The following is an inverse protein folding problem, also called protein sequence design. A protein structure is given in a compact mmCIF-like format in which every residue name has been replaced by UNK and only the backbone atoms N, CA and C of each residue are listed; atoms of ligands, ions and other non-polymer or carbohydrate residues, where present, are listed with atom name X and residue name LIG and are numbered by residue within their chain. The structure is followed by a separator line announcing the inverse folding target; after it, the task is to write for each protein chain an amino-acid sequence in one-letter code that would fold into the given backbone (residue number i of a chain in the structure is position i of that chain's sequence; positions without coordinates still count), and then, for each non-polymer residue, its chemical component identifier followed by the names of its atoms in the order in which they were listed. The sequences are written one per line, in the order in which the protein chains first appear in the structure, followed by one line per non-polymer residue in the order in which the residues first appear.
data_IF_002316589192
#
_entry.id   IF_002316589192
#
_cell.length_a   1.000
_cell.length_b   1.000
_cell.length_c   1.000
_cell.angle_alpha   90.00
_cell.angle_beta   90.00
_cell.angle_gamma   90.00
#
_symmetry.space_group_name_H-M   'P 1'
#
loop_
_entity.id
_entity.type
_entity.pdbx_description
1 polymer ?
#
# COMPACT_ATOMS: atom_id res chain seq x y z
N UNK A 1 -1.24 12.91 -6.83
CA UNK A 1 -1.64 13.42 -8.65
C UNK A 1 -2.13 12.22 -9.68
N UNK A 2 -2.86 12.93 -10.50
CA UNK A 2 -3.40 11.30 -10.85
C UNK A 2 -2.70 11.64 -12.64
N UNK A 3 -1.53 10.31 -13.11
CA UNK A 3 -1.01 10.31 -14.60
C UNK A 3 -1.89 9.47 -14.88
N UNK A 4 -2.53 9.87 -16.06
CA UNK A 4 -3.41 8.81 -16.67
C UNK A 4 -4.60 7.73 -15.51
N UNK A 5 -4.78 7.16 -15.60
CA UNK A 5 -5.70 5.98 -14.62
C UNK A 5 -5.39 5.89 -13.43
N UNK A 6 -3.58 6.69 -12.98
CA UNK A 6 -3.10 5.91 -12.15
C UNK A 6 -2.74 7.36 -10.83
N UNK A 7 -3.22 7.37 -9.52
CA UNK A 7 -3.06 8.07 -8.63
C UNK A 7 -1.49 7.63 -7.97
N UNK A 8 -0.83 8.73 -8.26
CA UNK A 8 0.46 8.54 -7.81
C UNK A 8 0.60 9.51 -6.46
N UNK A 9 1.32 8.79 -5.85
CA UNK A 9 1.33 9.53 -4.16
C UNK A 9 2.73 9.58 -3.80
N UNK A 10 3.19 11.27 -3.57
CA UNK A 10 4.72 11.01 -3.36
C UNK A 10 4.51 10.65 -1.62
N UNK A 11 5.89 9.86 -1.53
CA UNK A 11 5.55 9.48 -0.10
C UNK A 11 6.40 10.87 0.50
N UNK A 12 5.74 10.85 1.81
CA UNK A 12 5.89 11.66 2.92
C UNK A 12 7.82 12.22 3.29
N UNK A 13 8.07 10.86 3.00
CA UNK A 13 9.61 10.59 3.26
C UNK A 13 10.68 11.29 2.16
N UNK A 14 10.03 10.86 0.88
CA UNK A 14 11.19 11.88 0.06
C UNK A 14 10.75 13.26 -0.13
N UNK A 15 9.49 14.00 0.56
CA UNK A 15 9.58 15.48 0.69
C UNK A 15 10.18 15.81 1.86
N UNK A 16 10.66 14.97 2.70
CA UNK A 16 10.92 15.50 3.87
C UNK A 16 12.83 15.16 3.43
N UNK A 17 13.07 14.37 2.93
CA UNK A 17 14.85 14.35 2.34
C UNK A 17 14.76 15.39 1.74
N UNK A 18 13.97 15.86 0.82
CA UNK A 18 14.68 16.56 -0.03
C UNK A 18 14.28 17.85 0.28
N UNK A 19 13.75 18.62 1.22
CA UNK A 19 13.43 19.56 2.60
C UNK A 19 14.78 19.93 3.11
N UNK A 20 15.20 18.98 3.58
CA UNK A 20 16.56 18.66 4.64
C UNK A 20 18.12 19.29 3.70
N UNK A 21 17.39 18.03 2.39
CA UNK A 21 18.59 18.20 1.60
C UNK A 21 18.80 19.68 0.90
N UNK A 22 17.81 20.30 0.21
CA UNK A 22 17.39 22.13 0.06
C UNK A 22 18.34 22.71 0.94
N UNK A 23 17.58 22.51 2.61
CA UNK A 23 17.87 23.59 3.58
C UNK A 23 19.95 23.28 3.22
N UNK A 24 20.13 22.38 3.43
CA UNK A 24 21.46 22.00 3.96
C UNK A 24 22.48 22.36 2.67
N UNK A 25 22.00 22.65 1.79
CA UNK A 25 22.49 23.32 0.01
C UNK A 25 22.31 24.67 0.31
N UNK A 26 21.20 24.94 0.44
CA UNK A 26 21.20 26.63 0.61
C UNK A 26 22.17 27.77 1.61
N UNK A 27 22.12 26.70 2.91
CA UNK A 27 23.06 26.69 4.27
C UNK A 27 24.70 26.83 3.72
N UNK A 28 25.10 25.88 2.64
CA UNK A 28 26.29 25.63 2.35
C UNK A 28 26.62 26.62 1.55
N UNK A 29 25.85 26.91 0.65
CA UNK A 29 26.15 27.87 -0.29
C UNK A 29 25.91 29.34 0.35
N UNK A 30 25.23 29.69 1.59
CA UNK A 30 25.44 31.19 2.65
C UNK A 30 26.74 31.15 3.31
N UNK A 31 27.33 29.97 3.29
CA UNK A 31 28.57 29.91 4.18
C UNK A 31 29.65 29.69 3.69
N UNK A 32 29.72 29.31 2.46
CA UNK A 32 30.84 29.06 1.79
C UNK A 32 31.27 30.58 0.14
N UNK A 33 29.68 30.70 -0.02
CA UNK A 33 29.57 31.34 -0.90
C UNK A 33 29.82 30.73 -2.63
N UNK A 34 30.41 29.80 -2.82
CA UNK A 34 30.14 28.90 -3.88
C UNK A 34 29.06 28.22 -4.39
N UNK A 35 28.35 29.32 -5.36
CA UNK A 35 27.46 28.75 -6.53
C UNK A 35 27.76 27.88 -7.25
N UNK A 36 28.98 27.13 -7.13
CA UNK A 36 28.83 25.93 -8.37
C UNK A 36 27.86 24.90 -7.63
N UNK A 37 28.01 24.90 -5.90
CA UNK A 37 27.08 23.28 -5.65
C UNK A 37 25.57 24.18 -6.35
N UNK A 38 25.23 25.13 -6.33
CA UNK A 38 24.00 25.51 -6.81
C UNK A 38 23.96 24.45 -8.38
N UNK A 39 25.00 25.25 -9.57
CA UNK A 39 24.67 24.20 -10.56
C UNK A 39 24.48 22.71 -10.51
N UNK A 40 25.38 21.97 -9.75
CA UNK A 40 25.13 20.81 -9.76
C UNK A 40 23.87 19.97 -8.56
N UNK A 41 23.93 20.65 -7.45
CA UNK A 41 22.62 20.54 -6.64
C UNK A 41 21.43 20.54 -6.76
N UNK A 42 21.47 21.42 -7.90
CA UNK A 42 19.53 21.79 -8.03
C UNK A 42 19.28 20.50 -8.82
N UNK A 43 20.24 20.59 -10.09
CA UNK A 43 19.63 18.91 -10.88
C UNK A 43 19.75 18.08 -10.05
N UNK A 44 20.38 17.53 -8.93
CA UNK A 44 20.73 16.70 -8.14
C UNK A 44 19.11 16.25 -7.29
N UNK A 45 19.05 17.57 -6.89
CA UNK A 45 17.76 18.02 -5.70
C UNK A 45 16.22 17.80 -7.00
N UNK A 46 16.33 17.57 -8.38
CA UNK A 46 15.11 17.37 -9.25
C UNK A 46 14.99 16.01 -9.26
N UNK A 47 16.05 15.57 -9.64
CA UNK A 47 16.37 13.71 -10.13
C UNK A 47 15.70 13.02 -8.23
N UNK A 48 15.93 13.71 -7.16
CA UNK A 48 15.95 12.95 -6.15
C UNK A 48 14.14 13.19 -6.00
N UNK A 49 13.48 13.81 -6.80
CA UNK A 49 11.98 13.60 -6.61
C UNK A 49 11.56 12.69 -8.03
N UNK A 50 12.15 13.22 -8.68
CA UNK A 50 11.88 12.71 -10.26
C UNK A 50 11.65 10.76 -10.33
N UNK A 51 12.80 10.60 -10.26
CA UNK A 51 13.07 9.42 -9.69
C UNK A 51 12.21 8.31 -9.33
N UNK A 52 11.99 8.83 -7.88
CA UNK A 52 11.30 7.86 -6.82
C UNK A 52 9.39 8.20 -7.48
N UNK A 53 9.30 9.22 -8.16
CA UNK A 53 7.79 9.36 -8.56
C UNK A 53 7.74 8.37 -9.86
N UNK A 54 8.62 8.31 -10.90
CA UNK A 54 8.61 7.52 -11.69
C UNK A 54 8.42 6.17 -11.52
N UNK A 55 9.77 5.77 -10.50
CA UNK A 55 9.62 3.99 -10.39
C UNK A 55 7.91 3.60 -9.22
N UNK A 56 7.34 5.27 -8.54
CA UNK A 56 6.61 5.02 -8.05
C UNK A 56 4.88 4.19 -9.37
N UNK A 57 5.21 5.21 -10.37
CA UNK A 57 4.25 5.12 -11.66
C UNK A 57 4.35 3.94 -12.34
N UNK A 58 5.43 3.55 -12.22
CA UNK A 58 5.72 2.27 -13.02
C UNK A 58 5.52 0.82 -12.28
N UNK A 59 5.70 0.87 -11.14
CA UNK A 59 5.18 0.11 -9.93
C UNK A 59 3.72 -0.24 -10.21
N UNK A 60 2.80 0.95 -10.03
CA UNK A 60 1.62 1.27 -10.14
C UNK A 60 0.88 0.56 -11.21
N UNK A 61 1.57 0.75 -12.30
CA UNK A 61 1.13 0.37 -13.39
C UNK A 61 0.63 -0.91 -13.97
N UNK A 62 1.65 -1.34 -13.75
CA UNK A 62 2.43 -3.02 -13.25
C UNK A 62 1.18 -3.39 -12.73
N UNK A 63 1.05 -3.21 -11.01
CA UNK A 63 -0.11 -4.03 -10.62
C UNK A 63 -1.24 -3.92 -10.96
N UNK A 64 -1.88 -2.49 -11.61
CA UNK A 64 -3.26 -2.45 -12.38
C UNK A 64 -3.01 -3.25 -13.27
N UNK A 65 -2.14 -3.09 -14.15
CA UNK A 65 -2.53 -4.42 -15.10
C UNK A 65 -3.12 -6.13 -14.77
N UNK A 66 -2.37 -6.13 -13.76
CA UNK A 66 -2.89 -7.69 -13.31
C UNK A 66 -4.30 -7.55 -12.61
N UNK A 67 -4.83 -6.83 -12.14
CA UNK A 67 -5.83 -6.70 -11.43
C UNK A 67 -7.27 -7.75 -12.47
N UNK A 68 -7.38 -7.56 -13.74
CA UNK A 68 -8.11 -8.12 -14.35
C UNK A 68 -7.88 -9.93 -14.46
N UNK A 69 -6.40 -10.09 -14.58
CA UNK A 69 -5.98 -11.35 -14.23
C UNK A 69 -6.16 -12.28 -12.95
N UNK A 70 -6.02 -11.32 -12.09
CA UNK A 70 -6.32 -11.49 -10.55
C UNK A 70 -7.88 -12.09 -10.16
N UNK A 71 -8.84 -11.12 -11.09
CA UNK A 71 -9.89 -11.19 -10.53
C UNK A 71 -10.17 -12.62 -11.32
N UNK A 72 -10.14 -13.09 -12.25
CA UNK A 72 -10.66 -14.16 -13.51
C UNK A 72 -10.07 -15.68 -12.16
N UNK A 73 -8.88 -15.40 -12.05
CA UNK A 73 -8.31 -16.60 -11.05
C UNK A 73 -9.20 -16.78 -9.54
N UNK A 74 -8.67 -15.71 -9.24
CA UNK A 74 -9.02 -15.20 -7.79
C UNK A 74 -9.59 -16.28 -7.18
N UNK A 75 -10.07 -17.36 -6.00
CA UNK A 75 -11.05 -17.65 -5.61
C UNK A 75 -11.26 -17.27 -4.10
N UNK A 76 -13.00 -16.97 -4.02
CA UNK A 76 -13.43 -16.55 -2.58
C UNK A 76 -13.09 -17.63 -1.31
N UNK A 77 -11.76 -17.21 -0.49
CA UNK A 77 -11.42 -17.83 0.84
C UNK A 77 -11.63 -16.87 1.84
N UNK A 78 -12.17 -17.95 3.20
CA UNK A 78 -11.83 -17.28 4.26
C UNK A 78 -10.46 -17.39 4.97
N UNK A 79 -10.29 -16.43 6.29
CA UNK A 79 -9.19 -16.00 6.35
C UNK A 79 -8.45 -17.24 7.17
N UNK A 80 -9.14 -17.75 7.99
CA UNK A 80 -8.69 -19.17 8.44
C UNK A 80 -8.37 -20.45 7.53
N UNK A 81 -8.80 -20.27 6.43
CA UNK A 81 -8.01 -21.24 5.55
C UNK A 81 -7.14 -21.27 4.69
N UNK A 82 -6.55 -19.95 4.98
CA UNK A 82 -5.69 -19.34 4.59
C UNK A 82 -3.93 -20.22 5.11
N UNK A 83 -3.50 -20.42 4.78
CA UNK A 83 -2.63 -21.93 4.77
C UNK A 83 -1.28 -21.75 3.61
N UNK A 84 0.16 -22.45 4.08
CA UNK A 84 0.89 -22.38 3.37
C UNK A 84 0.35 -22.98 1.97
N UNK A 85 -0.20 -23.75 1.90
CA UNK A 85 -0.29 -24.79 0.85
C UNK A 85 -1.52 -23.95 -0.33
N UNK A 86 -1.88 -22.73 -0.24
CA UNK A 86 -2.50 -21.51 -0.60
C UNK A 86 -0.93 -20.66 -1.01
N UNK A 87 0.13 -20.77 -1.01
CA UNK A 87 1.00 -20.17 -1.15
C UNK A 87 1.31 -20.17 -2.49
N UNK A 88 1.11 -18.38 -3.40
CA UNK A 88 1.41 -18.29 -4.87
C UNK A 88 -0.44 -18.67 -5.34
N UNK A 89 -0.66 -18.86 -5.20
CA UNK A 89 -2.20 -18.82 -5.54
C UNK A 89 -3.10 -17.56 -5.65
N UNK A 90 -3.79 -16.64 -6.53
CA UNK A 90 -4.56 -15.70 -6.00
C UNK A 90 -5.64 -16.05 -5.49
N UNK A 91 -6.07 -14.98 -4.48
CA UNK A 91 -7.20 -15.56 -3.45
C UNK A 91 -7.93 -13.86 -3.62
N UNK A 92 -9.41 -13.71 -2.97
CA UNK A 92 -10.50 -13.00 -2.48
C UNK A 92 -10.72 -12.83 -1.35
N UNK A 93 -10.19 -11.78 -0.86
CA UNK A 93 -10.75 -12.13 1.31
C UNK A 93 -11.84 -10.95 1.06
N UNK A 94 -13.05 -10.93 2.03
CA UNK A 94 -13.53 -9.86 2.54
C UNK A 94 -13.49 -9.82 3.75
N UNK A 95 -13.43 -8.33 4.86
CA UNK A 95 -13.42 -7.92 6.27
C UNK A 95 -13.53 -7.05 6.40
N UNK A 96 -13.06 -6.98 7.78
CA UNK A 96 -13.09 -5.34 8.04
C UNK A 96 -11.85 -5.09 8.59
N UNK A 97 -10.98 -3.86 8.10
CA UNK A 97 -9.76 -3.39 8.59
C UNK A 97 -9.96 -2.80 9.47
N UNK A 98 -8.91 -3.88 10.66
CA UNK A 98 -8.90 -3.30 12.01
C UNK A 98 -7.72 -2.13 12.00
N UNK A 99 -6.95 -2.42 11.53
CA UNK A 99 -5.90 -1.09 11.79
C UNK A 99 -4.95 -0.93 10.36
N UNK A 100 -4.54 0.10 10.34
CA UNK A 100 -3.64 0.66 8.96
C UNK A 100 -2.31 0.98 9.79
N UNK A 101 -1.51 0.34 8.71
CA UNK A 101 0.38 0.63 9.08
C UNK A 101 0.75 1.34 7.73
N UNK A 102 1.85 1.70 8.14
CA UNK A 102 2.87 2.93 7.05
C UNK A 102 2.10 3.54 5.48
N UNK A 103 1.21 3.74 5.84
CA UNK A 103 0.29 4.58 4.72
C UNK A 103 0.93 5.70 4.03
N UNK A 104 2.02 6.18 5.33
CA UNK A 104 3.23 7.12 4.65
C UNK A 104 4.15 6.92 3.70
N UNK A 105 4.31 5.89 3.47
CA UNK A 105 5.45 4.92 2.74
C UNK A 105 4.94 4.99 1.47
N UNK A 106 3.29 4.82 1.17
CA UNK A 106 2.60 4.69 -0.15
C UNK A 106 3.29 3.23 -0.54
N UNK A 107 3.18 2.12 0.57
CA UNK A 107 2.78 0.49 0.86
C UNK A 107 2.49 0.49 2.35
N UNK A 108 0.90 0.90 2.08
CA UNK A 108 0.28 0.30 3.16
C UNK A 108 0.46 -1.18 3.71
N UNK A 109 0.64 -1.40 5.04
CA UNK A 109 -0.07 -3.07 5.81
C UNK A 109 -1.49 -3.16 6.07
N UNK A 110 -2.45 -3.83 6.10
CA UNK A 110 -3.68 -3.72 6.67
C UNK A 110 -3.45 -4.84 7.58
N UNK A 111 -4.32 -4.88 8.69
CA UNK A 111 -4.56 -6.05 9.50
C UNK A 111 -6.15 -5.70 9.21
N UNK A 112 -6.68 -6.82 8.58
CA UNK A 112 -7.98 -7.15 8.12
C UNK A 112 -8.58 -8.80 8.62
N UNK A 113 -9.92 -8.65 9.42
CA UNK A 113 -10.32 -9.33 9.64
C UNK A 113 -11.64 -10.09 9.54
N UNK A 114 -11.88 -10.73 9.50
CA UNK A 114 -12.99 -11.86 9.62
C UNK A 114 -13.55 -12.40 10.56
N UNK A 115 -15.07 -12.84 10.33
CA UNK A 115 -15.65 -14.21 11.53
C UNK A 115 -14.57 -15.61 11.52
N UNK A 116 -13.38 -15.45 11.18
CA UNK A 116 -13.11 -16.68 11.43
C UNK A 116 -11.36 -16.35 11.58
N UNK A 117 -11.11 -15.29 11.58
CA UNK A 117 -9.31 -14.61 11.77
C UNK A 117 -9.64 -13.51 11.31
N UNK A 118 -7.60 -13.27 11.52
CA UNK A 118 -7.35 -11.97 11.05
C UNK A 118 -5.95 -12.44 10.16
N UNK A 119 -5.88 -11.40 9.02
CA UNK A 119 -4.61 -11.65 8.90
C UNK A 119 -4.22 -10.34 7.89
N UNK A 120 -2.79 -10.67 7.87
CA UNK A 120 -1.99 -9.33 7.50
C UNK A 120 -1.89 -8.83 5.81
N UNK A 121 -2.43 -8.19 5.53
CA UNK A 121 -2.56 -7.87 4.06
C UNK A 121 -1.47 -6.69 4.13
N UNK A 122 -0.66 -6.83 2.71
CA UNK A 122 0.48 -6.21 2.68
C UNK A 122 -0.02 -5.67 1.03
N UNK A 123 0.26 -3.99 0.63
CA UNK A 123 0.60 -3.81 -0.47
C UNK A 123 1.97 -3.49 -0.69
N UNK A 124 2.27 -3.69 -2.14
CA UNK A 124 3.55 -2.97 -2.46
C UNK A 124 2.90 -1.73 -3.23
N UNK A 125 1.95 -1.57 -3.50
CA UNK A 125 1.61 0.24 -4.13
C UNK A 125 0.83 0.18 -3.13
N UNK A 126 0.48 1.77 -3.32
CA UNK A 126 -0.69 2.78 -3.05
C UNK A 126 -2.00 2.12 -3.42
N UNK A 127 -2.92 1.71 -2.08
CA UNK A 127 -4.28 1.70 -2.84
C UNK A 127 -4.84 2.90 -3.72
N UNK A 128 -5.88 2.31 -4.75
CA UNK A 128 -6.74 3.01 -5.28
C UNK A 128 -7.32 4.10 -4.55
N UNK A 129 -7.99 3.57 -3.30
CA UNK A 129 -9.34 4.24 -2.36
C UNK A 129 -8.31 4.46 -1.39
N UNK A 130 -8.68 5.49 -0.54
CA UNK A 130 -8.13 5.85 0.89
C UNK A 130 -9.15 4.57 1.72
N UNK A 131 -8.53 4.13 2.20
CA UNK A 131 -9.12 2.64 2.70
C UNK A 131 -8.41 2.87 4.47
N UNK A 132 -9.56 3.21 5.72
CA UNK A 132 -9.20 3.49 6.60
C UNK A 132 -9.76 2.39 7.73
N UNK A 133 -9.21 2.29 9.30
CA UNK A 133 -9.88 1.51 10.02
C UNK A 133 -11.11 1.32 9.92
N UNK A 134 -11.69 0.49 10.20
CA UNK A 134 -13.30 0.45 10.43
C UNK A 134 -14.22 -0.28 9.49
N UNK A 135 -13.40 0.02 7.52
CA UNK A 135 -13.62 0.15 6.99
C UNK A 135 -13.90 -1.46 6.48
N UNK A 136 -15.20 -2.30 5.75
CA UNK A 136 -15.20 -3.37 5.30
C UNK A 136 -14.89 -3.21 3.69
N UNK A 137 -14.14 -4.60 3.47
CA UNK A 137 -13.24 -4.17 1.75
C UNK A 137 -13.02 -6.01 1.66
N UNK A 138 -13.14 -5.60 0.19
CA UNK A 138 -12.61 -6.62 -0.43
C UNK A 138 -11.15 -6.65 -1.22
N UNK A 139 -10.22 -7.72 -0.57
CA UNK A 139 -9.16 -7.57 -1.19
C UNK A 139 -8.99 -8.76 -1.74
N UNK A 140 -7.71 -8.65 -3.20
CA UNK A 140 -7.41 -8.82 -4.11
C UNK A 140 -5.90 -9.52 -4.38
N UNK A 141 -5.56 -10.38 -4.23
CA UNK A 141 -4.33 -10.50 -3.98
C UNK A 141 -3.66 -12.33 -3.82
N UNK A 142 -2.30 -12.44 -3.55
CA UNK A 142 -1.63 -13.76 -3.49
C UNK A 142 -1.35 -14.11 -2.02
N UNK A 143 -1.76 -15.39 -1.69
CA UNK A 143 -0.70 -15.73 -0.39
C UNK A 143 0.75 -15.96 -0.72
N UNK A 144 1.41 -15.03 0.11
CA UNK A 144 3.19 -15.52 0.46
C UNK A 144 3.33 -15.46 1.30
N UNK A 145 4.45 -15.82 1.88
CA UNK A 145 5.42 -16.14 3.45
C UNK A 145 5.63 -14.60 3.63
N UNK A 146 5.33 -14.41 4.92
CA UNK A 146 5.82 -12.97 5.01
C UNK A 146 7.06 -13.17 5.54
N UNK A 147 8.76 -13.54 5.31
CA UNK A 147 9.34 -13.59 5.05
C UNK A 147 10.20 -14.59 4.21
N UNK A 148 10.85 -14.60 3.23
CA UNK A 148 11.39 -15.38 2.43
C UNK A 148 11.51 -16.99 2.69
N UNK A 149 12.02 -17.27 3.32
CA UNK A 149 12.30 -18.27 4.30
C UNK A 149 11.20 -18.99 5.17
N UNK A 150 10.30 -17.78 5.91
CA UNK A 150 10.40 -18.86 7.63
C UNK A 150 9.32 -16.98 7.90
N UNK A 151 7.44 -17.89 8.57
CA UNK A 151 6.99 -17.32 9.03
C UNK A 151 5.63 -17.03 8.09
N UNK A 152 4.46 -16.74 8.90
CA UNK A 152 3.22 -17.39 8.85
C UNK A 152 2.51 -16.16 7.56
N UNK A 153 1.58 -17.18 6.36
CA UNK A 153 0.76 -16.54 5.93
C UNK A 153 0.39 -15.24 5.42
N UNK A 154 0.64 -14.42 4.59
CA UNK A 154 0.08 -13.34 4.40
C UNK A 154 -0.28 -12.99 2.94
N UNK A 155 -1.02 -12.41 3.11
CA UNK A 155 -1.41 -11.72 1.55
C UNK A 155 -0.94 -10.62 1.01
N UNK A 156 -0.62 -10.81 -0.14
CA UNK A 156 0.31 -9.49 -0.88
C UNK A 156 -1.11 -9.18 -1.79
N UNK A 157 -1.44 -7.78 -1.36
CA UNK A 157 -2.67 -7.55 -2.40
C UNK A 157 -2.13 -6.47 -3.18
N UNK A 158 -2.77 -7.04 -4.81
CA UNK A 158 -2.76 -6.30 -5.40
C UNK A 158 -3.84 -4.86 -5.86
N UNK A 159 -5.19 -5.44 -5.21
CA UNK A 159 -6.27 -4.77 -4.86
C UNK A 159 -6.29 -4.66 -3.72
N UNK A 160 -7.33 -3.55 -3.05
CA UNK A 160 -8.34 -3.46 -1.95
C UNK A 160 -9.18 -2.13 -2.56
N UNK A 161 -10.98 -3.11 -2.34
CA UNK A 161 -11.62 -1.75 -2.28
C UNK A 161 -12.55 -1.80 -1.08
N UNK A 162 -13.56 -0.91 -1.30
CA UNK A 162 -14.02 -0.94 -0.47
C UNK A 162 -15.49 -1.07 -0.26
N UNK A 163 -16.20 -1.87 0.19
CA UNK A 163 -17.29 -2.42 0.13
C UNK A 163 -18.64 -1.47 0.27
N UNK A 164 -19.26 -0.72 -0.50
CA UNK A 164 -20.11 0.10 -0.14
C UNK A 164 -21.48 -0.19 -0.19
N UNK A 165 -21.57 -1.88 -0.06
CA UNK A 165 -23.26 -2.14 -0.26
C UNK A 165 -23.63 -2.48 1.27
N UNK A 166 -25.15 -1.66 0.86
CA UNK A 166 -25.79 -1.39 2.47
C UNK A 166 -25.34 -2.73 3.19
N UNK A 167 -26.03 -3.86 2.62
CA UNK A 167 -26.19 -5.24 2.81
C UNK A 167 -25.21 -5.87 3.77
N UNK A 168 -24.31 -5.74 3.21
CA UNK A 168 -22.68 -6.46 3.33
C UNK A 168 -22.23 -5.69 4.23
N UNK A 169 -22.26 -3.78 4.67
CA UNK A 169 -21.89 -3.59 5.91
C UNK A 169 -22.73 -3.98 7.11
N UNK A 170 -24.10 -3.98 7.02
CA UNK A 170 -24.78 -4.62 7.95
C UNK A 170 -24.29 -6.20 8.50
N UNK A 171 -23.99 -6.85 7.24
CA UNK A 171 -23.47 -8.18 7.65
C UNK A 171 -22.20 -7.95 8.38
N UNK A 172 -21.40 -7.66 7.93
CA UNK A 172 -20.40 -6.86 8.82
C UNK A 172 -20.32 -6.04 9.89
N UNK A 173 -21.22 -5.40 10.23
CA UNK A 173 -21.20 -4.59 11.47
C UNK A 173 -22.14 -5.26 12.73
N UNK A 174 -23.14 -6.09 12.09
CA UNK A 174 -23.75 -7.27 13.18
C UNK A 174 -22.56 -8.48 13.57
N UNK A 175 -21.26 -8.61 13.04
CA UNK A 175 -20.75 -9.92 13.19
C UNK A 175 -19.41 -9.36 14.20
N UNK A 176 -19.21 -8.48 13.83
CA UNK A 176 -17.96 -7.89 14.60
C UNK A 176 -18.41 -8.05 16.22
N UNK A 177 -18.27 -8.80 16.93
CA UNK A 177 -18.54 -8.02 18.03
C UNK A 177 -17.98 -7.29 18.87
N UNK A 178 -18.48 -5.85 19.12
CA UNK A 178 -18.00 -4.74 19.62
C UNK A 178 -16.63 -5.41 20.90
N UNK A 179 -15.83 -5.44 19.88
CA UNK A 179 -14.45 -5.15 20.92
C UNK A 179 -13.97 -3.39 21.10
N UNK A 180 -15.53 -3.02 22.33
CA UNK A 180 -14.87 -2.49 23.02
C UNK A 180 -13.33 -2.50 23.95
N UNK A 181 -12.34 -1.12 23.54
CA UNK A 181 -11.18 -0.89 24.26
C UNK A 181 -11.32 0.06 25.20
#
# INVERSE_FOLDING_TARGET
MKIGTINVRVSILVIAVFLILTFLLLYTVGVTGDTHLLIWGFPTLILLLIIPMVLNYMSQSTYVSMIPMYEEEAKSVKINTINENLNGKPIRIEGVVERCYFKFLNRPQYLIADRTGEISVKMFTSPQEDVKAGDVVEVLGQVIRRYVAIGDPVVNAVQIRRLQSPELLERYKKQIPSRKK
#
